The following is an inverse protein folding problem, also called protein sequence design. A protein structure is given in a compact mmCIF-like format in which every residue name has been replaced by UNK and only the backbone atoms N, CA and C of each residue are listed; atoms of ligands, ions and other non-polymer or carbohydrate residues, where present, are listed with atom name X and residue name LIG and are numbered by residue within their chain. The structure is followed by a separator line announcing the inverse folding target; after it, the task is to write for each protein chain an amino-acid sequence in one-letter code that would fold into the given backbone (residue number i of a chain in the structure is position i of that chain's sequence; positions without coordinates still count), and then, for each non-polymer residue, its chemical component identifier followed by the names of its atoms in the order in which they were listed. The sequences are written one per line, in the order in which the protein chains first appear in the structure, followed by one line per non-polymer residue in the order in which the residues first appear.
data_IF_175582296541
#
_entry.id   IF_175582296541
#
_cell.length_a   1.000
_cell.length_b   1.000
_cell.length_c   1.000
_cell.angle_alpha   90.00
_cell.angle_beta   90.00
_cell.angle_gamma   90.00
#
_symmetry.space_group_name_H-M   'P 1'
#
loop_
_entity.id
_entity.type
_entity.pdbx_description
1 polymer ?
#
# COMPACT_ATOMS: atom_id res chain seq x y z
N UNK A 1 -25.81 -3.93 10.45
CA UNK A 1 -24.30 -4.49 10.27
C UNK A 1 -24.36 -4.43 9.18
N UNK A 2 -23.65 -3.49 8.23
CA UNK A 2 -23.41 -3.55 6.57
C UNK A 2 -21.71 -3.66 6.25
N UNK A 3 -21.33 -4.67 6.79
CA UNK A 3 -19.44 -4.96 6.56
C UNK A 3 -19.36 -5.43 5.25
N UNK A 4 -20.40 -5.61 4.46
CA UNK A 4 -20.42 -5.90 2.70
C UNK A 4 -19.80 -4.66 1.81
N UNK A 5 -20.36 -3.32 2.24
CA UNK A 5 -20.32 -2.02 2.02
C UNK A 5 -18.44 -1.47 1.60
N UNK A 6 -17.65 -2.08 2.16
CA UNK A 6 -16.41 -1.71 2.52
C UNK A 6 -15.62 -2.79 0.88
N UNK A 7 -16.31 -4.06 1.21
CA UNK A 7 -15.63 -5.16 0.10
C UNK A 7 -16.61 -4.53 -1.41
N UNK A 8 -17.69 -3.95 -0.93
CA UNK A 8 -18.22 -3.71 -2.67
C UNK A 8 -17.05 -2.41 -2.97
N UNK A 9 -16.78 -1.65 -1.87
CA UNK A 9 -15.95 -0.60 -2.62
C UNK A 9 -14.90 -1.13 -2.97
N UNK A 10 -14.31 -1.60 -2.01
CA UNK A 10 -12.90 -2.06 -3.11
C UNK A 10 -12.87 -3.15 -4.52
N UNK A 11 -13.88 -3.88 -4.54
CA UNK A 11 -14.20 -4.06 -5.52
C UNK A 11 -14.78 -3.08 -6.66
N UNK A 12 -15.65 -2.05 -6.73
CA UNK A 12 -15.53 -1.11 -7.54
C UNK A 12 -14.79 -0.59 -7.61
N UNK A 13 -13.81 -0.19 -7.05
CA UNK A 13 -12.38 0.60 -6.99
C UNK A 13 -11.50 -0.36 -7.62
N UNK A 14 -11.07 -1.41 -7.70
CA UNK A 14 -10.61 -2.25 -8.82
C UNK A 14 -10.62 -2.46 -10.34
N UNK A 15 -12.07 -2.52 -10.14
CA UNK A 15 -12.98 -2.63 -11.77
C UNK A 15 -13.26 -1.20 -12.19
N UNK A 16 -12.29 -0.26 -12.03
CA UNK A 16 -12.40 0.76 -13.22
C UNK A 16 -11.38 0.90 -13.55
N UNK A 17 -11.45 2.06 -15.05
CA UNK A 17 -10.72 1.83 -15.91
C UNK A 17 -9.38 3.05 -16.24
N UNK A 18 -9.48 3.29 -14.50
CA UNK A 18 -8.22 4.28 -13.89
C UNK A 18 -7.42 3.27 -13.72
N UNK A 19 -5.96 3.80 -13.55
CA UNK A 19 -4.08 3.29 -13.12
C UNK A 19 -4.46 3.21 -11.89
N UNK A 20 -4.86 2.49 -11.11
CA UNK A 20 -4.91 1.97 -9.80
C UNK A 20 -4.10 0.84 -9.12
N UNK A 21 -2.91 0.48 -9.97
CA UNK A 21 -1.92 -0.85 -9.50
C UNK A 21 -1.76 0.06 -8.17
N UNK A 22 -1.13 1.51 -7.61
CA UNK A 22 0.01 2.37 -6.68
C UNK A 22 -1.26 2.13 -5.71
N UNK A 23 -2.46 2.02 -5.72
CA UNK A 23 -3.74 2.32 -4.60
C UNK A 23 -4.09 0.87 -4.40
N UNK A 24 -3.94 -0.45 -4.86
CA UNK A 24 -4.81 -1.18 -4.59
C UNK A 24 -4.57 -1.67 -3.08
N UNK A 25 -3.33 -1.51 -2.70
CA UNK A 25 -2.48 -2.16 -1.16
C UNK A 25 -3.36 -1.46 0.03
N UNK A 26 -3.01 0.43 -0.19
CA UNK A 26 -3.67 0.97 0.63
C UNK A 26 -5.33 0.88 0.52
N UNK A 27 -5.95 0.34 -0.42
CA UNK A 27 -7.46 0.20 -0.25
C UNK A 27 -7.86 -1.23 0.21
N UNK A 28 -6.89 -2.15 0.31
CA UNK A 28 -7.30 -3.12 1.58
C UNK A 28 -7.07 -2.95 2.48
N UNK A 29 -6.01 -2.18 3.04
CA UNK A 29 -5.67 -1.97 4.31
C UNK A 29 -6.78 -1.20 4.75
N UNK A 30 -7.59 -0.20 3.69
CA UNK A 30 -8.34 0.70 4.20
C UNK A 30 -9.77 0.06 4.55
N UNK A 31 -10.43 -1.14 3.60
CA UNK A 31 -10.96 -1.84 3.86
C UNK A 31 -11.39 -2.96 4.67
N UNK A 32 -9.94 -3.53 5.25
CA UNK A 32 -9.89 -4.38 6.52
C UNK A 32 -10.33 -3.40 7.18
N UNK A 33 -9.84 -2.38 7.56
CA UNK A 33 -9.82 -0.98 8.97
C UNK A 33 -10.93 -0.82 8.63
N UNK A 34 -12.01 -0.51 7.92
CA UNK A 34 -13.45 -0.05 7.88
C UNK A 34 -14.54 -1.13 8.71
N UNK A 35 -14.11 -2.73 8.06
CA UNK A 35 -14.56 -4.02 8.37
C UNK A 35 -14.38 -3.93 10.17
N UNK A 36 -13.17 -3.81 10.23
CA UNK A 36 -13.09 -3.69 11.92
C UNK A 36 -14.14 -2.41 12.57
N UNK A 37 -13.92 -1.29 12.27
CA UNK A 37 -14.82 -0.53 13.04
C UNK A 37 -15.92 -0.55 12.37
N UNK A 38 -16.60 -1.49 11.81
CA UNK A 38 -18.10 -1.60 11.47
C UNK A 38 -18.46 -2.97 12.33
N UNK A 39 -17.54 -3.79 13.14
CA UNK A 39 -17.62 -5.46 12.93
C UNK A 39 -16.75 -5.70 14.73
N UNK A 40 -15.89 -5.30 14.50
CA UNK A 40 -15.34 -5.82 15.97
C UNK A 40 -15.65 -5.49 17.51
N UNK A 41 -16.29 -4.20 17.59
CA UNK A 41 -16.49 -3.82 18.84
C UNK A 41 -18.00 -4.68 19.58
N UNK A 42 -19.06 -5.03 18.14
CA UNK A 42 -20.20 -5.62 18.28
C UNK A 42 -20.01 -7.47 18.48
N UNK A 43 -19.01 -7.60 17.08
CA UNK A 43 -19.00 -9.23 17.14
C UNK A 43 -17.46 -9.38 16.55
N UNK A 44 -16.48 -9.63 17.86
CA UNK A 44 -15.01 -10.30 17.59
C UNK A 44 -14.60 -11.01 16.89
N UNK A 45 -15.84 -12.12 16.64
CA UNK A 45 -15.20 -13.62 16.43
C UNK A 45 -15.61 -13.60 14.88
N UNK A 46 -16.83 -12.50 14.80
CA UNK A 46 -17.27 -12.22 13.15
C UNK A 46 -16.07 -11.66 12.48
N UNK A 47 -15.27 -10.93 13.34
CA UNK A 47 -14.45 -9.86 12.38
C UNK A 47 -13.22 -10.42 12.46
N UNK A 48 -12.82 -11.78 13.49
CA UNK A 48 -11.75 -12.35 13.24
C UNK A 48 -12.15 -13.54 11.88
N UNK A 49 -12.82 -14.44 11.50
CA UNK A 49 -13.18 -14.77 10.53
C UNK A 49 -13.58 -14.22 9.38
N UNK A 50 -14.18 -13.26 9.32
CA UNK A 50 -14.08 -12.41 7.92
C UNK A 50 -12.34 -11.93 7.79
N UNK A 51 -11.99 -11.22 8.72
CA UNK A 51 -10.51 -10.87 8.58
C UNK A 51 -9.16 -11.65 7.64
N UNK A 52 -9.72 -13.17 8.78
CA UNK A 52 -9.03 -14.45 7.99
C UNK A 52 -9.23 -14.65 6.75
N UNK A 53 -10.39 -14.83 6.36
CA UNK A 53 -11.08 -14.99 4.78
C UNK A 53 -10.62 -13.71 3.87
N UNK A 54 -10.11 -12.85 4.28
CA UNK A 54 -9.90 -11.75 3.73
C UNK A 54 -8.52 -11.85 3.32
N UNK A 55 -7.35 -12.26 4.30
CA UNK A 55 -6.46 -12.33 4.28
C UNK A 55 -5.73 -13.53 3.27
N UNK A 56 -6.60 -14.83 3.33
CA UNK A 56 -6.08 -15.69 2.72
C UNK A 56 -6.40 -15.18 1.29
N UNK A 57 -7.43 -14.67 0.90
CA UNK A 57 -7.63 -14.15 -0.60
C UNK A 57 -6.44 -13.26 -0.98
N UNK A 58 -5.91 -12.09 0.31
CA UNK A 58 -5.36 -11.26 -0.21
C UNK A 58 -3.68 -11.79 -1.04
N UNK A 59 -3.31 -13.09 0.02
CA UNK A 59 -2.30 -13.78 -0.47
C UNK A 59 -2.15 -14.56 -1.58
N UNK A 60 -3.02 -14.32 -2.33
CA UNK A 60 -3.48 -15.20 -3.68
C UNK A 60 -3.13 -13.68 -4.35
N UNK A 61 -3.58 -12.48 -4.31
CA UNK A 61 -4.19 -12.05 -5.45
C UNK A 61 -2.94 -10.82 -4.96
N UNK A 62 -2.43 -10.40 -4.23
CA UNK A 62 -1.17 -9.81 -4.27
C UNK A 62 -0.17 -10.30 -4.53
N UNK A 63 0.19 -9.86 -5.78
CA UNK A 63 1.37 -9.22 -7.00
C UNK A 63 2.68 -8.46 -5.89
N UNK A 64 3.79 -9.30 -6.40
CA UNK A 64 5.05 -8.08 -6.35
C UNK A 64 4.80 -6.86 -6.65
N UNK A 65 4.42 -7.00 -7.92
CA UNK A 65 4.15 -5.25 -8.52
C UNK A 65 3.22 -4.43 -7.96
N UNK A 66 2.36 -4.76 -7.16
CA UNK A 66 1.37 -4.05 -6.16
C UNK A 66 2.07 -3.42 -4.98
N UNK A 67 3.14 -4.43 -4.51
CA UNK A 67 3.64 -3.67 -3.33
C UNK A 67 5.16 -2.52 -3.99
N UNK A 68 5.52 -2.79 -5.01
CA UNK A 68 6.03 -2.36 -6.15
C UNK A 68 5.70 -0.50 -6.12
N UNK A 69 4.37 -0.76 -6.98
CA UNK A 69 3.75 0.15 -7.26
C UNK A 69 3.48 0.89 -6.49
N UNK A 70 3.23 0.74 -4.99
CA UNK A 70 2.38 1.50 -3.56
C UNK A 70 3.73 2.03 -2.88
N UNK A 71 5.48 1.47 -2.81
CA UNK A 71 5.60 2.14 -2.70
C UNK A 71 6.55 3.17 -3.63
N UNK A 72 6.49 3.20 -4.92
CA UNK A 72 6.69 4.52 -5.52
C UNK A 72 5.64 5.67 -5.72
N UNK A 73 4.46 5.01 -5.20
CA UNK A 73 3.34 6.25 -5.27
C UNK A 73 3.74 7.30 -4.52
N UNK A 74 4.00 8.81 -4.84
CA UNK A 74 4.44 9.90 -3.54
C UNK A 74 3.75 9.98 -2.84
N UNK A 75 2.05 9.80 -3.24
CA UNK A 75 1.32 10.62 -2.43
C UNK A 75 1.40 10.00 -0.47
N UNK A 76 1.72 8.73 -0.81
CA UNK A 76 2.12 7.74 0.46
C UNK A 76 3.27 8.30 1.29
N UNK A 77 4.15 9.18 1.20
CA UNK A 77 5.28 9.86 1.41
C UNK A 77 5.01 11.53 2.13
N UNK A 78 3.72 12.21 1.48
CA UNK A 78 2.76 13.45 1.58
C UNK A 78 2.85 13.13 3.14
N UNK A 79 3.07 14.93 3.86
CA UNK A 79 2.55 15.05 5.24
C UNK A 79 1.17 14.98 5.20
N UNK A 80 0.51 15.19 4.78
CA UNK A 80 -1.00 15.13 4.35
C UNK A 80 -1.66 14.14 4.49
N UNK A 81 -1.12 12.78 3.90
CA UNK A 81 -1.74 11.61 3.90
C UNK A 81 -1.18 11.12 5.29
N UNK A 82 0.33 11.17 5.35
CA UNK A 82 0.66 10.48 6.55
C UNK A 82 -0.22 10.25 8.04
N UNK A 83 -0.64 11.98 8.18
CA UNK A 83 -1.46 12.62 9.08
C UNK A 83 -2.83 12.42 9.38
N UNK A 84 -3.12 11.94 8.55
CA UNK A 84 -4.55 11.55 8.48
C UNK A 84 -4.75 10.18 9.41
N UNK A 85 -5.80 10.09 9.73
CA UNK A 85 -6.28 9.04 10.54
C UNK A 85 -6.57 7.84 9.35
N UNK A 86 -5.96 6.40 9.85
CA UNK A 86 -6.04 5.41 9.23
C UNK A 86 -7.66 4.77 10.09
N UNK A 87 -8.17 3.87 8.99
CA UNK A 87 -9.31 2.85 9.37
C UNK A 87 -9.06 2.22 10.51
N UNK A 88 -9.59 1.22 11.43
CA UNK A 88 -9.74 0.46 12.26
C UNK A 88 -8.49 0.82 13.33
N UNK A 89 -7.93 2.52 13.31
CA UNK A 89 -7.73 2.84 14.65
C UNK A 89 -5.93 2.54 14.38
N UNK A 90 -5.47 2.51 13.06
CA UNK A 90 -4.47 2.38 12.72
C UNK A 90 -3.36 3.51 12.01
N UNK A 91 -2.23 3.52 12.68
CA UNK A 91 -1.43 5.11 12.48
C UNK A 91 -0.51 4.80 10.58
N UNK A 92 -0.77 5.76 9.91
CA UNK A 92 -0.39 5.93 8.70
C UNK A 92 1.48 5.58 8.52
N UNK A 93 1.63 4.87 8.27
CA UNK A 93 2.82 4.95 8.00
C UNK A 93 3.74 4.93 6.16
N UNK A 94 5.09 5.33 6.14
CA UNK A 94 5.39 5.22 4.56
C UNK A 94 5.83 4.02 4.35
N UNK A 95 4.81 3.60 2.88
CA UNK A 95 5.45 2.31 2.49
C UNK A 95 6.80 1.19 2.94
N UNK A 96 7.72 2.11 2.66
CA UNK A 96 9.10 0.72 3.12
C UNK A 96 9.44 0.91 3.66
N UNK A 97 8.70 1.00 4.59
CA UNK A 97 8.79 1.05 6.42
C UNK A 97 7.96 -0.48 6.81
N UNK A 98 6.80 -0.78 6.12
CA UNK A 98 6.41 -2.42 5.94
C UNK A 98 7.27 -3.34 5.55
N UNK A 99 6.99 -4.22 6.23
CA UNK A 99 8.24 -5.80 6.32
C UNK A 99 7.22 -6.47 4.69
N UNK A 100 5.93 -6.38 4.60
CA UNK A 100 5.72 -7.10 3.35
C UNK A 100 5.65 -6.40 2.34
N UNK A 101 5.58 -5.17 2.33
CA UNK A 101 5.64 -4.06 0.80
C UNK A 101 6.87 -4.69 0.47
N UNK A 102 7.74 -4.21 1.39
CA UNK A 102 9.41 -3.91 1.42
C UNK A 102 9.53 -5.42 0.62
N UNK A 103 9.46 -6.50 1.25
CA UNK A 103 9.52 -7.99 0.60
C UNK A 103 8.77 -7.87 -0.86
N UNK A 104 8.00 -7.60 -1.46
CA UNK A 104 7.20 -7.55 -2.24
C UNK A 104 7.82 -6.71 -3.24
N UNK A 105 8.67 -5.50 -3.48
CA UNK A 105 9.11 -4.68 -4.11
C UNK A 105 10.41 -5.19 -4.40
N UNK A 106 10.92 -6.10 -3.58
CA UNK A 106 12.43 -6.57 -3.55
C UNK A 106 12.26 -7.43 -4.93
N UNK A 107 11.34 -8.53 -4.51
CA UNK A 107 10.82 -9.52 -5.33
C UNK A 107 10.23 -9.56 -6.65
N UNK A 108 9.89 -8.16 -6.76
CA UNK A 108 9.34 -7.67 -7.95
C UNK A 108 10.68 -6.79 -9.01
N UNK A 109 11.39 -5.86 -8.35
CA UNK A 109 13.10 -5.71 -9.04
C UNK A 109 13.58 -7.12 -9.58
N UNK A 110 13.86 -8.04 -8.38
CA UNK A 110 14.75 -9.40 -8.79
C UNK A 110 13.71 -10.25 -10.05
N UNK A 111 12.61 -10.01 -10.58
CA UNK A 111 11.80 -10.74 -11.54
C UNK A 111 12.04 -9.77 -12.91
N UNK A 112 11.83 -8.37 -12.21
CA UNK A 112 11.50 -7.28 -13.66
C UNK A 112 13.14 -6.63 -14.28
N UNK A 113 14.27 -7.19 -13.01
CA UNK A 113 15.88 -6.63 -13.53
C UNK A 113 16.83 -7.80 -13.29
N UNK A 114 17.09 -8.71 -14.31
CA UNK A 114 17.54 -9.53 -14.58
C UNK A 114 19.23 -9.30 -14.00
N UNK A 115 19.68 -8.40 -14.46
CA UNK A 115 20.99 -8.12 -14.41
C UNK A 115 21.56 -7.76 -12.63
N UNK A 116 22.06 -8.03 -12.17
CA UNK A 116 22.50 -8.10 -10.49
C UNK A 116 22.71 -6.72 -10.48
N UNK A 117 23.64 -5.98 -11.16
CA UNK A 117 24.49 -4.67 -11.17
C UNK A 117 23.20 -4.22 -11.40
N UNK A 118 22.41 -4.05 -12.56
CA UNK A 118 20.92 -3.15 -12.37
C UNK A 118 20.67 -3.22 -11.57
N UNK A 119 19.89 -4.13 -11.02
CA UNK A 119 19.43 -4.45 -10.20
C UNK A 119 19.59 -3.41 -8.19
N UNK A 120 20.85 -3.64 -8.05
CA UNK A 120 21.67 -2.81 -7.46
C UNK A 120 21.73 -1.50 -7.76
N UNK A 121 21.92 -1.07 -8.61
CA UNK A 121 22.00 0.61 -9.06
C UNK A 121 20.40 0.91 -9.01
N UNK A 122 19.69 0.26 -8.97
CA UNK A 122 17.92 0.65 -9.05
C UNK A 122 17.29 0.33 -7.62
N UNK A 123 17.76 -0.19 -6.87
CA UNK A 123 17.71 -0.34 -5.54
C UNK A 123 18.40 1.36 -4.83
N UNK A 124 19.57 1.48 -5.38
CA UNK A 124 20.05 2.57 -4.51
C UNK A 124 19.17 3.63 -4.67
N UNK A 125 18.83 4.00 -6.14
CA UNK A 125 18.04 5.17 -6.68
C UNK A 125 16.64 5.06 -6.03
N UNK A 126 16.04 3.54 -5.69
CA UNK A 126 14.49 3.71 -4.74
C UNK A 126 14.99 4.03 -3.33
N UNK A 127 16.02 3.81 -2.83
CA UNK A 127 16.26 4.64 -1.23
C UNK A 127 16.60 5.78 -1.31
N UNK A 128 17.15 6.43 -2.44
CA UNK A 128 17.38 7.92 -2.52
C UNK A 128 16.20 8.56 -2.57
N UNK A 129 15.19 7.66 -2.83
CA UNK A 129 13.88 8.34 -3.79
C UNK A 129 13.13 8.70 -2.11
N UNK A 130 13.04 7.38 -1.27
CA UNK A 130 12.85 7.04 0.26
C UNK A 130 13.50 8.35 1.18
N UNK A 131 14.64 8.20 0.76
CA UNK A 131 15.09 9.37 2.17
C UNK A 131 15.02 10.89 1.37
N UNK A 132 14.40 11.10 0.23
CA UNK A 132 14.63 12.86 -0.39
C UNK A 132 15.76 13.39 -0.75
N UNK A 133 16.75 12.31 -1.09
CA UNK A 133 18.44 12.71 -1.39
C UNK A 133 18.20 12.79 -2.90
N UNK A 134 19.50 13.47 -3.39
CA UNK A 134 19.71 13.62 -4.70
C UNK A 134 18.64 14.25 -5.54
N UNK A 135 18.14 13.74 -6.79
CA UNK A 135 17.35 14.64 -7.15
C UNK A 135 15.62 14.46 -7.25
N UNK A 136 15.48 13.77 -5.83
CA UNK A 136 14.49 13.29 -5.06
C UNK A 136 14.24 13.93 -4.40
N UNK A 137 15.20 14.98 -3.61
CA UNK A 137 15.55 15.95 -2.27
C UNK A 137 15.02 17.42 -3.11
N UNK A 138 15.00 17.57 -4.02
CA UNK A 138 14.69 19.38 -4.62
C UNK A 138 13.52 19.40 -4.53
N UNK A 139 13.76 20.86 -4.53
CA UNK A 139 12.15 21.53 -4.17
C UNK A 139 11.03 21.03 -4.93
N UNK A 140 10.96 21.26 -6.19
CA UNK A 140 10.16 20.47 -6.99
C UNK A 140 9.37 18.82 -6.48
N UNK A 141 10.40 18.21 -6.59
CA UNK A 141 10.37 16.56 -6.38
C UNK A 141 9.90 16.43 -4.85
N UNK A 142 10.18 17.26 -4.35
CA UNK A 142 9.89 17.51 -2.54
C UNK A 142 7.87 18.39 -2.62
N UNK A 143 7.83 19.04 -3.69
CA UNK A 143 6.61 19.64 -3.70
C UNK A 143 5.42 18.09 -4.34
N UNK A 144 6.09 17.97 -5.71
CA UNK A 144 4.84 16.93 -5.85
C UNK A 144 4.84 15.76 -5.07
N UNK A 145 5.57 15.63 -4.63
CA UNK A 145 5.02 14.62 -3.40
C UNK A 145 3.78 14.97 -2.61
N UNK A 146 3.20 16.24 -2.50
CA UNK A 146 2.02 16.59 -1.40
C UNK A 146 0.95 16.74 -2.62
N UNK A 147 0.96 16.54 -3.77
CA UNK A 147 0.17 16.40 -4.52
C UNK A 147 -0.71 15.21 -4.32
#
# INVERSE_FOLDING_TARGET
MDFTKPIYHMIRFADTDKLVIGEVYEQMDTMLGQIKDIVHNNDPDLYKLIHNCVCVRWDKLNVPLHCLAYILTPKYYSTSWLGQPAPGGGVRTKPHLDEEVTRGYLDALEKLIPDREECVAVRLEIGRYFSGTGLFGTFHAMEDRQI
#
